data_IF_065553314293
#
_entry.id   IF_065553314293
#
_cell.length_a   1.000
_cell.length_b   1.000
_cell.length_c   1.000
_cell.angle_alpha   90.00
_cell.angle_beta   90.00
_cell.angle_gamma   90.00
#
_symmetry.space_group_name_H-M   'P 1'
#
loop_
_entity.id
_entity.type
_entity.pdbx_description
1 polymer ?
#
# COMPACT_ATOMS: atom_id res chain seq x y z
N UNK A 1 4.26 25.41 -19.02
CA UNK A 1 5.43 24.51 -18.55
C UNK A 1 4.68 23.21 -18.13
N UNK A 2 5.10 22.06 -18.50
CA UNK A 2 5.19 20.88 -18.33
C UNK A 2 5.30 20.28 -17.16
N UNK A 3 4.26 19.83 -16.00
CA UNK A 3 4.52 19.21 -14.88
C UNK A 3 5.00 17.69 -15.64
N UNK A 4 6.32 17.64 -15.24
CA UNK A 4 6.67 16.58 -15.70
C UNK A 4 6.21 15.57 -14.99
N UNK A 5 6.24 14.38 -15.26
CA UNK A 5 4.98 13.69 -14.48
C UNK A 5 5.83 13.09 -13.40
N UNK A 6 6.11 13.76 -12.32
CA UNK A 6 6.38 12.67 -10.92
C UNK A 6 5.65 11.47 -10.42
N UNK A 7 6.17 10.54 -11.12
CA UNK A 7 5.67 9.38 -10.17
C UNK A 7 5.73 9.28 -8.89
N UNK A 8 4.69 9.21 -7.70
CA UNK A 8 4.71 8.78 -6.51
C UNK A 8 5.00 7.76 -6.57
N UNK A 9 5.30 6.98 -5.57
CA UNK A 9 5.91 6.06 -5.33
C UNK A 9 4.97 5.54 -3.96
N UNK A 10 5.07 4.21 -3.43
CA UNK A 10 4.47 3.37 -2.64
C UNK A 10 5.00 2.51 -2.42
N UNK A 11 4.99 1.92 -0.54
CA UNK A 11 5.42 0.52 -0.18
C UNK A 11 4.89 -0.13 0.41
N UNK A 12 4.82 -1.28 0.53
CA UNK A 12 4.15 -2.29 2.11
C UNK A 12 4.93 -3.18 1.82
N UNK A 13 5.05 -3.80 3.38
CA UNK A 13 5.41 -4.71 3.68
C UNK A 13 4.34 -5.70 4.85
N UNK A 14 4.00 -6.72 4.58
CA UNK A 14 3.59 -7.57 5.24
C UNK A 14 3.49 -8.85 5.97
N UNK A 15 3.23 -9.66 6.53
CA UNK A 15 3.72 -11.04 7.25
C UNK A 15 2.12 -11.71 7.17
N UNK A 16 1.65 -12.63 6.19
CA UNK A 16 0.92 -13.52 6.01
C UNK A 16 0.89 -14.77 6.73
N UNK A 17 0.02 -15.36 7.91
CA UNK A 17 0.02 -16.40 9.05
C UNK A 17 -1.24 -16.99 8.98
N UNK A 18 -1.48 -17.96 8.42
CA UNK A 18 -2.46 -18.74 8.52
C UNK A 18 -2.97 -19.24 10.18
N UNK A 19 -1.89 -19.61 10.74
CA UNK A 19 -2.02 -20.93 11.74
C UNK A 19 -0.47 -19.87 12.86
N UNK A 20 -1.41 -18.74 13.63
CA UNK A 20 -0.83 -17.89 14.48
C UNK A 20 -1.09 -18.75 15.97
N UNK A 21 0.11 -18.71 16.84
CA UNK A 21 -0.44 -19.03 18.12
C UNK A 21 -1.48 -17.89 18.73
N UNK A 22 -2.00 -18.31 20.06
CA UNK A 22 -3.31 -17.35 20.25
C UNK A 22 -3.11 -15.99 20.30
N UNK A 23 -1.63 -15.68 20.89
CA UNK A 23 -1.96 -14.20 20.99
C UNK A 23 -0.99 -13.33 19.45
N UNK A 24 -1.13 -14.29 18.49
CA UNK A 24 -0.33 -13.91 17.45
C UNK A 24 -1.42 -13.63 16.12
N UNK A 25 -0.75 -13.04 15.22
CA UNK A 25 -1.33 -12.00 14.29
C UNK A 25 -1.27 -13.11 12.97
N UNK A 26 -2.65 -12.99 12.53
CA UNK A 26 -3.11 -13.64 10.73
C UNK A 26 -2.54 -13.01 9.80
N UNK A 27 -2.35 -11.70 9.72
CA UNK A 27 -1.72 -10.57 9.20
C UNK A 27 -1.55 -9.11 10.29
N UNK A 28 0.07 -8.78 9.93
CA UNK A 28 0.57 -7.69 10.26
C UNK A 28 1.40 -7.04 8.52
N UNK A 29 0.34 -5.86 8.79
CA UNK A 29 1.22 -5.31 7.29
C UNK A 29 1.05 -3.62 7.71
N UNK A 30 1.99 -2.78 7.49
CA UNK A 30 2.38 -1.34 6.89
C UNK A 30 2.70 -1.25 5.60
N UNK A 31 1.89 0.12 5.50
CA UNK A 31 1.80 0.11 3.74
C UNK A 31 1.98 1.95 4.00
N UNK A 32 2.29 2.71 2.66
CA UNK A 32 2.88 3.99 2.93
C UNK A 32 1.93 4.13 1.89
N UNK A 33 1.28 5.62 1.27
CA UNK A 33 1.08 6.59 0.42
C UNK A 33 2.18 7.75 -0.08
N UNK A 34 2.66 7.65 -1.17
CA UNK A 34 3.21 8.93 -1.61
C UNK A 34 2.65 8.78 -2.70
N UNK A 35 2.26 10.44 -2.27
CA UNK A 35 1.43 11.24 -3.10
C UNK A 35 1.23 12.98 -3.33
N UNK A 36 1.08 13.36 -4.40
CA UNK A 36 0.93 14.99 -4.43
C UNK A 36 0.08 15.52 -3.21
N UNK A 37 0.14 16.25 -3.00
CA UNK A 37 -0.14 17.12 -1.60
C UNK A 37 -1.20 18.05 -2.27
N UNK A 38 -1.50 17.99 -3.16
CA UNK A 38 -2.63 18.62 -4.13
C UNK A 38 -3.45 18.13 -5.02
N UNK A 39 -3.45 16.15 -4.49
CA UNK A 39 -4.17 15.58 -4.55
C UNK A 39 -5.66 15.51 -3.55
N UNK A 40 -6.68 15.75 -3.39
CA UNK A 40 -8.03 15.53 -2.38
C UNK A 40 -8.05 14.46 -2.34
N UNK A 41 -7.75 14.12 -1.01
CA UNK A 41 -7.94 12.84 -0.45
C UNK A 41 -9.00 12.95 1.05
N UNK A 42 -9.39 11.66 0.84
CA UNK A 42 -10.12 11.58 2.33
C UNK A 42 -9.60 10.55 3.42
N UNK A 43 -9.36 10.82 4.50
CA UNK A 43 -8.71 9.95 5.48
C UNK A 43 -9.65 9.05 5.31
N UNK A 44 -8.92 7.52 6.26
CA UNK A 44 -9.36 6.11 6.47
C UNK A 44 -11.10 6.18 7.27
N UNK A 45 -11.96 5.51 6.37
CA UNK A 45 -13.20 5.50 7.43
C UNK A 45 -14.03 5.01 7.12
N UNK A 46 -14.99 4.29 7.79
CA UNK A 46 -15.90 3.37 7.03
C UNK A 46 -17.14 4.04 5.81
N UNK A 47 -17.09 2.98 5.24
CA UNK A 47 -18.05 3.81 4.39
C UNK A 47 -19.91 3.49 4.31
N UNK A 48 -20.47 5.16 3.88
CA UNK A 48 -21.64 5.52 4.35
C UNK A 48 -22.86 4.50 4.20
N UNK A 49 -22.47 4.16 2.96
CA UNK A 49 -23.87 3.23 2.66
C UNK A 49 -23.76 2.02 3.46
N UNK A 50 -22.80 0.93 3.79
CA UNK A 50 -23.31 -0.11 4.45
C UNK A 50 -22.48 -0.11 5.89
N UNK A 51 -21.51 0.66 6.36
CA UNK A 51 -20.08 0.26 7.04
C UNK A 51 -19.39 -0.54 6.75
N UNK A 52 -19.37 -1.46 5.59
CA UNK A 52 -18.65 -2.64 5.62
C UNK A 52 -17.54 -2.72 5.18
N UNK A 53 -17.12 -0.97 4.61
CA UNK A 53 -15.54 -1.45 3.72
C UNK A 53 -14.90 0.23 4.52
N UNK A 54 -13.64 -0.02 5.07
CA UNK A 54 -12.98 0.83 5.42
C UNK A 54 -11.90 1.13 4.77
N UNK A 55 -11.49 2.13 4.19
CA UNK A 55 -10.38 3.06 2.91
C UNK A 55 -10.25 4.63 3.16
N UNK A 56 -8.97 4.99 2.75
CA UNK A 56 -9.09 6.18 2.29
C UNK A 56 -10.12 6.54 0.72
N UNK A 57 -10.25 7.75 0.81
CA UNK A 57 -10.74 7.44 -1.01
C UNK A 57 -9.97 8.62 -1.48
N UNK A 58 -9.99 8.25 -2.83
CA UNK A 58 -9.14 9.45 -3.93
C UNK A 58 -10.35 10.32 -3.88
N UNK A 59 -10.74 11.77 -3.76
CA UNK A 59 -11.62 12.47 -3.94
C UNK A 59 -11.30 13.51 -5.02
N UNK A 60 -10.05 13.04 -6.11
CA UNK A 60 -9.64 14.15 -7.29
C UNK A 60 -11.15 13.75 -8.18
N UNK A 61 -11.34 14.61 -8.86
CA UNK A 61 -11.98 14.55 -9.52
C UNK A 61 -12.16 13.77 -10.98
N UNK A 62 -13.16 13.47 -11.40
CA UNK A 62 -13.24 12.08 -12.40
C UNK A 62 -12.58 10.47 -11.78
N UNK A 63 -12.11 10.81 -10.48
CA UNK A 63 -11.57 9.35 -9.84
C UNK A 63 -11.93 8.97 -8.22
N UNK A 64 -13.31 9.69 -8.04
CA UNK A 64 -13.71 9.68 -6.49
C UNK A 64 -14.35 8.39 -6.26
N UNK A 65 -14.25 7.97 -5.41
CA UNK A 65 -14.61 6.63 -4.74
C UNK A 65 -13.62 5.37 -5.25
N UNK A 66 -12.15 5.95 -5.78
CA UNK A 66 -11.12 5.24 -5.83
C UNK A 66 -10.65 5.00 -4.60
N UNK A 67 -10.00 4.10 -4.38
CA UNK A 67 -8.73 3.95 -2.68
C UNK A 67 -7.52 2.75 -3.29
N UNK A 68 -6.53 3.45 -2.50
CA UNK A 68 -5.21 2.38 -2.84
C UNK A 68 -5.07 1.24 -1.44
N UNK A 69 -5.60 1.24 -0.42
CA UNK A 69 -5.65 0.18 0.22
C UNK A 69 -7.14 0.30 1.00
N UNK A 70 -8.06 -0.75 0.95
CA UNK A 70 -8.83 -1.08 2.00
C UNK A 70 -9.09 -2.06 2.35
N UNK A 71 -9.74 -2.29 3.58
CA UNK A 71 -10.67 -3.69 3.83
C UNK A 71 -11.75 -3.43 3.71
N UNK A 72 -12.43 -5.04 4.14
CA UNK A 72 -14.30 -4.93 4.37
C UNK A 72 -14.48 -5.81 5.59
N UNK A 73 -14.81 -5.77 6.44
CA UNK A 73 -15.63 -6.67 7.37
C UNK A 73 -15.99 -8.23 6.85
N UNK A 74 -16.17 -8.37 5.66
CA UNK A 74 -16.22 -9.91 5.23
C UNK A 74 -14.66 -10.49 5.34
N UNK A 75 -13.79 -9.65 5.61
CA UNK A 75 -12.34 -10.08 5.42
C UNK A 75 -11.70 -9.72 4.05
N UNK A 76 -12.10 -9.36 3.17
CA UNK A 76 -11.39 -9.04 1.85
C UNK A 76 -10.37 -7.68 2.22
N UNK A 77 -9.34 -7.82 1.84
CA UNK A 77 -8.46 -6.64 2.11
C UNK A 77 -7.56 -6.60 0.43
N UNK A 78 -7.46 -5.38 -0.19
CA UNK A 78 -6.92 -5.28 -1.48
C UNK A 78 -5.47 -3.60 -1.21
N UNK A 79 -4.69 -3.66 -2.13
CA UNK A 79 -3.84 -2.49 -1.70
C UNK A 79 -3.18 -2.61 -3.45
N UNK A 80 -3.26 -1.69 -4.05
CA UNK A 80 -2.76 -1.15 -5.31
C UNK A 80 -1.86 -0.49 -4.61
N UNK A 81 -0.62 -0.58 -5.66
CA UNK A 81 0.93 -0.18 -5.59
C UNK A 81 1.08 0.66 -7.24
N UNK A 82 1.64 2.00 -8.02
CA UNK A 82 1.53 2.24 -8.91
C UNK A 82 2.73 1.44 -9.43
N UNK A 83 2.93 1.62 -10.71
CA UNK A 83 4.66 0.74 -11.58
C UNK A 83 4.74 2.29 -12.14
N UNK A 84 6.36 1.91 -11.66
CA UNK A 84 7.37 3.24 -12.84
C UNK A 84 7.02 3.07 -14.15
N UNK A 85 6.89 3.95 -14.90
CA UNK A 85 6.60 3.98 -16.47
C UNK A 85 7.41 4.66 -17.09
N UNK A 86 8.61 4.14 -17.47
CA UNK A 86 9.80 5.06 -18.13
C UNK A 86 9.69 5.77 -19.16
N UNK A 87 8.54 4.61 -20.14
CA UNK A 87 8.22 5.03 -21.68
C UNK A 87 6.97 6.02 -21.57
N UNK A 88 6.79 6.42 -20.17
CA UNK A 88 5.23 7.47 -19.47
C UNK A 88 3.80 6.93 -19.56
N UNK A 89 2.86 7.66 -18.85
CA UNK A 89 1.54 6.87 -18.54
C UNK A 89 0.32 7.86 -19.51
N UNK A 90 -0.35 6.60 -20.12
CA UNK A 90 -1.42 7.05 -20.67
C UNK A 90 -2.31 8.09 -19.98
N UNK A 91 -2.98 9.39 -20.16
CA UNK A 91 -3.47 10.23 -19.53
C UNK A 91 -4.90 9.85 -19.69
N UNK A 92 -5.21 9.16 -20.77
CA UNK A 92 -6.77 8.24 -20.70
C UNK A 92 -7.10 7.25 -20.74
N UNK A 93 -6.34 6.61 -19.87
CA UNK A 93 -6.39 5.30 -18.77
C UNK A 93 -6.79 5.65 -17.29
N UNK A 94 -7.76 4.38 -17.53
CA UNK A 94 -8.74 4.29 -16.40
C UNK A 94 -8.61 4.46 -14.91
N UNK A 95 -8.98 4.70 -13.85
CA UNK A 95 -8.51 4.80 -12.56
C UNK A 95 -8.35 4.02 -12.04
N UNK A 96 -7.07 3.87 -11.80
CA UNK A 96 -6.72 2.20 -10.92
C UNK A 96 -7.20 1.96 -9.85
N UNK A 97 -7.44 2.82 -8.92
CA UNK A 97 -7.78 2.62 -7.52
C UNK A 97 -9.20 2.03 -7.45
N UNK A 98 -10.59 2.42 -8.67
CA UNK A 98 -11.00 1.33 -9.32
C UNK A 98 -11.22 -0.43 -8.88
N UNK A 99 -9.86 -0.83 -8.99
CA UNK A 99 -9.62 -2.18 -8.89
C UNK A 99 -9.86 -2.30 -7.49
N UNK A 100 -9.15 -1.72 -6.30
CA UNK A 100 -9.16 -2.02 -5.11
C UNK A 100 -10.92 -2.00 -4.73
N UNK A 101 -11.27 -1.42 -5.11
CA UNK A 101 -12.88 -0.79 -4.77
C UNK A 101 -13.80 -1.85 -5.31
N UNK A 102 -13.57 -2.33 -6.35
CA UNK A 102 -14.20 -3.54 -7.09
C UNK A 102 -14.33 -4.47 -6.21
N UNK A 103 -12.73 -5.15 -5.98
CA UNK A 103 -12.79 -6.16 -4.96
C UNK A 103 -13.42 -6.20 -3.44
N UNK A 104 -13.11 -4.97 -3.18
CA UNK A 104 -13.60 -4.85 -1.49
C UNK A 104 -15.57 -5.10 -1.80
N UNK A 105 -15.81 -4.47 -2.97
CA UNK A 105 -17.23 -4.64 -2.83
C UNK A 105 -17.86 -5.90 -3.61
N UNK A 106 -17.47 -6.81 -4.11
CA UNK A 106 -17.81 -8.32 -4.41
C UNK A 106 -17.49 -9.37 -3.36
N UNK A 107 -17.62 -9.99 -4.23
CA UNK A 107 -17.94 -11.73 -3.61
C UNK A 107 -17.59 -12.83 -4.21
N UNK A 108 -16.65 -12.07 -5.58
CA UNK A 108 -15.50 -13.14 -6.22
C UNK A 108 -14.45 -13.57 -5.32
N UNK A 109 -13.90 -15.00 -5.42
CA UNK A 109 -12.59 -15.37 -5.05
C UNK A 109 -11.38 -14.30 -5.79
N UNK A 110 -10.24 -13.91 -5.44
CA UNK A 110 -9.06 -13.27 -4.91
C UNK A 110 -9.38 -13.52 -6.76
N UNK A 111 -8.57 -15.10 -6.58
CA UNK A 111 -8.23 -15.21 -8.36
C UNK A 111 -9.06 -15.16 -9.24
N UNK A 112 -10.37 -15.64 -9.07
CA UNK A 112 -11.30 -15.18 -10.59
C UNK A 112 -11.75 -13.80 -10.43
N UNK A 113 -11.29 -12.72 -9.91
CA UNK A 113 -11.52 -11.31 -9.41
C UNK A 113 -10.33 -11.26 -10.47
N UNK A 114 -8.90 -11.28 -9.97
CA UNK A 114 -7.99 -10.58 -10.75
C UNK A 114 -7.71 -11.21 -11.94
N UNK A 115 -8.23 -12.48 -12.62
CA UNK A 115 -8.48 -12.82 -13.75
C UNK A 115 -9.31 -12.00 -15.01
N UNK A 116 -10.35 -11.75 -14.36
CA UNK A 116 -10.99 -10.87 -14.84
C UNK A 116 -10.53 -9.36 -15.38
N UNK A 117 -9.58 -8.66 -14.18
CA UNK A 117 -8.56 -8.03 -13.90
C UNK A 117 -7.60 -8.06 -15.42
N UNK A 118 -7.27 -9.29 -15.76
CA UNK A 118 -6.00 -9.61 -16.54
C UNK A 118 -6.55 -9.43 -18.02
N UNK A 119 -8.06 -9.60 -18.61
CA UNK A 119 -9.05 -9.06 -19.66
C UNK A 119 -9.25 -7.88 -19.69
N UNK A 120 -8.72 -7.06 -18.82
CA UNK A 120 -8.94 -5.71 -18.82
C UNK A 120 -7.67 -5.21 -18.73
N UNK A 121 -6.26 -5.33 -18.70
CA UNK A 121 -5.06 -4.44 -18.17
C UNK A 121 -4.75 -3.66 -19.19
N UNK A 122 -5.05 -3.54 -20.40
CA UNK A 122 -4.37 -2.67 -21.56
C UNK A 122 -5.46 -1.08 -21.06
N UNK A 123 -6.57 -0.90 -19.66
CA UNK A 123 -7.18 -0.39 -19.65
C UNK A 123 -6.71 0.99 -18.93
N UNK A 124 -5.69 0.76 -18.39
CA UNK A 124 -4.67 0.81 -17.22
C UNK A 124 -3.84 0.96 -17.41
N UNK A 125 -3.37 1.72 -16.34
CA UNK A 125 -1.44 2.56 -16.59
C UNK A 125 -0.77 1.38 -15.84
N UNK A 126 0.41 1.28 -15.80
CA UNK A 126 1.07 0.10 -14.87
C UNK A 126 0.62 0.18 -13.22
N UNK A 127 0.30 -1.37 -13.12
CA UNK A 127 0.24 -1.32 -11.76
C UNK A 127 0.60 -2.71 -10.86
N UNK A 128 0.76 -2.98 -9.29
CA UNK A 128 0.89 -3.89 -8.59
C UNK A 128 -0.46 -3.99 -8.14
N UNK A 129 -1.32 -4.91 -8.19
CA UNK A 129 -2.39 -5.60 -7.19
C UNK A 129 -2.22 -6.45 -6.02
N UNK A 130 -2.67 -5.84 -4.83
CA UNK A 130 -2.57 -7.53 -4.09
C UNK A 130 -3.79 -7.63 -3.52
N UNK A 131 -4.27 -8.95 -3.30
CA UNK A 131 -5.60 -9.35 -3.02
C UNK A 131 -5.77 -10.20 -2.47
N UNK A 132 -6.18 -10.08 -0.92
CA UNK A 132 -5.78 -10.81 0.16
C UNK A 132 -7.49 -11.60 0.97
N UNK A 133 -7.97 -12.48 1.52
CA UNK A 133 -9.16 -12.98 1.77
C UNK A 133 -9.19 -13.83 2.92
N UNK A 134 -9.43 -13.18 4.10
CA UNK A 134 -9.75 -14.13 5.18
C UNK A 134 -11.14 -14.87 5.24
N UNK A 135 -10.91 -16.19 4.89
CA UNK A 135 -12.06 -17.41 5.07
C UNK A 135 -12.41 -17.57 5.96
N UNK A 136 -14.39 -18.00 6.30
CA UNK A 136 -14.31 -18.90 7.62
C UNK A 136 -13.76 -19.52 8.05
N UNK A 137 -13.25 -20.93 7.46
CA UNK A 137 -12.19 -21.93 7.87
C UNK A 137 -10.54 -21.31 7.98
N UNK A 138 -10.88 -20.76 8.16
CA UNK A 138 -9.25 -19.58 9.16
C UNK A 138 -8.16 -19.61 7.93
N UNK A 139 -8.66 -20.20 6.57
CA UNK A 139 -7.59 -19.88 5.31
C UNK A 139 -7.58 -18.51 5.19
N UNK A 140 -6.29 -18.56 4.75
CA UNK A 140 -5.92 -17.14 4.04
C UNK A 140 -5.90 -17.02 2.80
N UNK A 141 -6.31 -16.45 1.87
CA UNK A 141 -5.88 -16.50 0.22
C UNK A 141 -5.91 -15.13 -0.40
N UNK A 142 -4.34 -15.21 -1.00
CA UNK A 142 -3.25 -14.04 -1.16
C UNK A 142 -2.98 -14.00 -2.19
N UNK A 143 -3.09 -13.37 -3.58
CA UNK A 143 -2.88 -13.02 -4.61
C UNK A 143 -2.18 -11.90 -5.19
N UNK A 144 -1.35 -11.76 -6.25
CA UNK A 144 -0.68 -10.66 -6.67
C UNK A 144 -0.79 -11.08 -8.18
N UNK A 145 -1.29 -9.53 -8.73
CA UNK A 145 -1.11 -9.75 -10.81
C UNK A 145 -0.53 -8.28 -10.56
N UNK A 146 0.58 -7.88 -11.31
CA UNK A 146 0.80 -7.08 -12.87
C UNK A 146 -0.08 -7.03 -13.64
N UNK A 147 0.07 -5.39 -14.33
CA UNK A 147 -0.29 -5.41 -16.34
C UNK A 147 1.10 -5.13 -16.48
N UNK A 148 1.98 -5.29 -15.82
CA UNK A 148 3.29 -4.31 -16.63
C UNK A 148 4.66 -5.45 -16.23
N UNK A 149 5.62 -5.86 -17.07
CA UNK A 149 6.66 -6.43 -17.38
C UNK A 149 5.75 -7.46 -18.03
N UNK A 150 6.91 -8.70 -18.40
CA UNK A 150 6.90 -9.67 -18.93
C UNK A 150 5.86 -11.17 -18.82
N UNK A 151 5.29 -10.93 -17.76
CA UNK A 151 4.59 -11.80 -17.09
C UNK A 151 3.51 -11.44 -16.54
N UNK A 152 1.94 -10.72 -17.77
CA UNK A 152 0.92 -10.02 -17.52
C UNK A 152 -0.12 -11.14 -17.61
N UNK A 153 -0.20 -11.91 -18.39
CA UNK A 153 -1.37 -13.04 -18.61
C UNK A 153 -1.67 -13.84 -17.33
N UNK A 154 -1.41 -14.03 -16.11
CA UNK A 154 -2.50 -14.58 -15.11
C UNK A 154 -1.47 -13.93 -13.72
N UNK A 155 -2.40 -14.38 -12.79
CA UNK A 155 -2.06 -13.59 -11.10
C UNK A 155 -0.83 -15.38 -10.66
N UNK A 156 -0.84 -14.33 -9.70
CA UNK A 156 0.26 -15.41 -8.79
C UNK A 156 -0.43 -15.62 -7.43
N UNK A 157 -0.21 -16.86 -7.05
CA UNK A 157 -0.53 -16.82 -5.65
C UNK A 157 0.37 -16.40 -4.44
N UNK A 158 0.06 -16.07 -3.78
CA UNK A 158 1.20 -15.90 -2.96
C UNK A 158 1.57 -16.81 -1.45
N UNK A 159 2.21 -17.36 -1.28
CA UNK A 159 2.30 -17.91 -0.15
C UNK A 159 2.25 -17.53 1.32
N UNK A 160 2.06 -18.47 2.18
CA UNK A 160 2.42 -17.67 4.17
C UNK A 160 3.57 -17.37 3.98
N UNK A 161 4.02 -16.43 4.67
CA UNK A 161 5.38 -15.33 4.98
C UNK A 161 5.50 -13.86 4.72
N UNK A 162 6.26 -13.49 4.63
CA UNK A 162 6.97 -11.99 4.36
C UNK A 162 7.10 -11.68 2.99
N UNK A 163 6.03 -10.78 2.76
CA UNK A 163 6.21 -9.97 1.39
C UNK A 163 6.55 -8.69 1.35
N UNK A 164 7.04 -8.12 0.33
CA UNK A 164 7.86 -6.14 0.32
C UNK A 164 6.96 -6.38 -1.24
N UNK A 165 6.52 -4.93 -1.50
CA UNK A 165 6.40 -4.59 -2.74
C UNK A 165 6.00 -2.86 -2.84
N UNK A 166 6.79 -2.29 -3.95
CA UNK A 166 6.95 -1.40 -4.48
C UNK A 166 6.51 -0.90 -5.27
N UNK A 167 7.13 0.22 -6.38
CA UNK A 167 7.05 0.80 -7.91
C UNK A 167 7.28 -0.26 -8.67
N UNK A 168 8.00 -1.65 -8.54
CA UNK A 168 8.66 -2.55 -9.30
C UNK A 168 7.42 -3.82 -9.20
N UNK A 169 7.82 -4.51 -10.46
CA UNK A 169 7.31 -5.67 -10.63
C UNK A 169 8.00 -6.93 -9.68
N UNK A 170 7.40 -7.92 -9.21
CA UNK A 170 7.61 -8.81 -8.58
C UNK A 170 9.22 -9.51 -9.63
N UNK A 171 9.31 -9.40 -10.73
CA UNK A 171 10.04 -9.87 -11.09
C UNK A 171 11.43 -9.42 -11.95
N UNK A 172 11.29 -7.85 -11.21
CA UNK A 172 12.24 -6.75 -11.55
C UNK A 172 13.21 -7.36 -10.17
N UNK A 173 14.98 -7.07 -10.13
CA UNK A 173 15.44 -7.24 -9.03
C UNK A 173 15.00 -6.32 -8.25
N UNK A 174 15.38 -6.65 -6.76
CA UNK A 174 14.85 -6.26 -5.55
C UNK A 174 15.19 -4.68 -5.15
N UNK A 175 14.62 -4.05 -5.25
CA UNK A 175 15.13 -2.34 -4.97
C UNK A 175 15.60 -2.35 -3.63
N UNK A 176 16.66 -1.35 -3.49
CA UNK A 176 16.98 -1.25 -1.83
C UNK A 176 15.94 -0.52 -0.65
N UNK A 177 14.93 0.10 -1.00
CA UNK A 177 14.27 0.13 -0.04
C UNK A 177 12.86 -1.02 0.31
N UNK A 178 13.14 -1.60 -0.56
CA UNK A 178 12.21 -3.31 -0.31
C UNK A 178 12.84 -4.03 0.52
N UNK A 179 13.69 -4.34 -0.15
CA UNK A 179 15.00 -5.09 1.21
C UNK A 179 15.29 -4.37 2.42
N UNK A 180 15.62 -3.43 2.55
CA UNK A 180 15.90 -2.85 3.84
C UNK A 180 14.57 -3.14 4.42
N UNK A 181 13.54 -2.46 4.11
CA UNK A 181 12.31 -2.39 4.69
C UNK A 181 11.63 -4.00 5.16
N UNK A 182 12.04 -4.64 4.24
CA UNK A 182 11.54 -6.04 4.92
C UNK A 182 12.77 -6.80 5.81
N UNK A 183 14.10 -6.28 5.89
CA UNK A 183 14.90 -7.14 6.95
C UNK A 183 14.22 -6.37 8.39
N UNK A 184 13.85 -4.68 8.21
CA UNK A 184 13.76 -4.02 9.45
C UNK A 184 12.16 -5.01 9.81
N UNK A 185 11.12 -5.06 8.98
CA UNK A 185 10.19 -5.77 9.70
C UNK A 185 9.82 -7.00 9.95
N UNK A 186 11.22 -8.11 9.43
CA UNK A 186 11.37 -9.38 9.90
C UNK A 186 11.58 -9.26 11.53
N UNK A 187 12.92 -8.02 11.86
CA UNK A 187 13.13 -7.59 13.45
C UNK A 187 12.09 -7.33 13.98
N UNK A 188 11.20 -6.76 13.07
CA UNK A 188 9.74 -6.33 14.46
C UNK A 188 8.70 -7.46 14.75
N UNK A 189 8.99 -8.28 13.36
CA UNK A 189 8.13 -9.54 13.80
C UNK A 189 8.25 -10.71 14.69
N UNK A 190 9.67 -10.74 14.82
CA UNK A 190 10.52 -11.53 15.83
C UNK A 190 10.48 -11.42 16.78
N UNK A 191 9.89 -10.01 17.54
CA UNK A 191 9.84 -9.55 19.06
C UNK A 191 8.25 -9.37 19.18
N UNK A 192 7.18 -9.51 18.00
CA UNK A 192 5.97 -8.62 17.65
C UNK A 192 5.13 -10.05 18.99
N UNK A 193 5.62 -11.27 19.42
CA UNK A 193 5.10 -11.97 20.97
C UNK A 193 5.34 -11.03 22.11
N UNK A 194 5.96 -10.25 22.21
CA UNK A 194 6.64 -9.90 23.30
C UNK A 194 5.85 -8.18 23.69
N UNK A 195 5.05 -7.78 22.26
CA UNK A 195 4.93 -6.44 22.13
C UNK A 195 2.90 -6.17 22.33
N UNK A 196 2.78 -5.95 22.83
CA UNK A 196 1.31 -4.82 23.04
C UNK A 196 1.22 -4.69 21.58
N UNK A 197 -0.38 -4.27 21.03
CA UNK A 197 -0.97 -4.43 20.20
C UNK A 197 -0.18 -2.46 19.63
N UNK A 198 -0.20 -1.76 20.91
CA UNK A 198 0.14 -0.24 20.91
C UNK A 198 1.84 -0.23 20.12
N UNK A 199 2.60 -0.92 20.96
CA UNK A 199 4.26 -0.72 20.65
C UNK A 199 4.58 -1.62 19.11
N UNK A 200 3.73 -2.38 18.78
CA UNK A 200 3.90 -3.23 17.80
C UNK A 200 3.41 -2.24 16.69
N UNK A 201 2.31 -1.63 17.03
CA UNK A 201 1.74 -0.38 16.20
C UNK A 201 3.42 0.89 15.77
N UNK A 202 3.48 1.27 16.71
CA UNK A 202 4.28 2.51 16.71
C UNK A 202 5.80 1.72 15.99
N UNK A 203 5.79 0.66 16.30
CA UNK A 203 7.50 0.25 15.14
C UNK A 203 7.32 0.13 14.20
N UNK A 204 6.03 -0.33 13.70
CA UNK A 204 5.67 -0.48 12.08
C UNK A 204 5.44 1.01 11.59
N UNK A 205 4.85 2.11 12.53
CA UNK A 205 4.27 3.80 12.25
C UNK A 205 6.17 3.77 11.49
N UNK A 206 6.93 3.61 13.02
CA UNK A 206 8.45 4.79 12.83
C UNK A 206 9.04 3.61 11.69
N UNK A 207 9.35 2.91 11.74
CA UNK A 207 9.74 2.03 10.29
C UNK A 207 9.33 2.86 8.77
N UNK A 208 7.94 3.19 8.49
CA UNK A 208 7.19 3.78 7.62
C UNK A 208 7.61 4.99 7.59
N UNK A 209 8.42 5.86 9.14
CA UNK A 209 8.34 7.15 9.12
C UNK A 209 9.82 7.68 8.33
N UNK A 210 10.67 6.55 8.83
CA UNK A 210 11.96 6.84 8.24
C UNK A 210 12.22 7.96 6.99
N UNK A 211 13.12 8.57 7.27
CA UNK A 211 13.21 9.48 6.26
C UNK A 211 14.75 9.85 6.00
N UNK A 212 15.54 9.01 6.43
CA UNK A 212 17.15 8.38 6.05
C UNK A 212 17.09 7.73 5.13
N UNK A 213 18.18 8.38 3.98
CA UNK A 213 18.45 7.52 2.62
C UNK A 213 19.04 6.44 3.38
N UNK A 214 19.07 4.91 2.35
CA UNK A 214 19.61 4.02 2.64
C UNK A 214 20.99 3.80 2.73
N UNK A 215 21.46 4.50 1.81
CA UNK A 215 23.17 5.15 1.16
C UNK A 215 23.38 6.25 1.66
N UNK A 216 24.56 6.81 2.09
CA UNK A 216 25.29 8.19 2.79
C UNK A 216 25.31 8.87 0.89
N UNK A 217 25.59 8.33 0.05
CA UNK A 217 26.30 8.97 -1.39
C UNK A 217 25.12 9.69 -2.31
N UNK A 218 23.64 9.50 -2.01
CA UNK A 218 22.61 10.01 -2.55
C UNK A 218 22.52 11.45 -2.65
N UNK A 219 23.06 12.26 -3.23
CA UNK A 219 22.96 13.62 -3.25
C UNK A 219 21.71 13.82 -3.73
N UNK A 220 20.89 14.54 -2.64
CA UNK A 220 19.28 14.31 -2.73
C UNK A 220 19.11 15.93 -2.89
N UNK A 221 19.65 16.24 -3.51
CA UNK A 221 19.81 17.92 -4.12
C UNK A 221 18.57 17.94 -5.35
N UNK A 222 17.71 18.41 -4.79
CA UNK A 222 16.27 18.32 -5.48
C UNK A 222 16.14 18.76 -6.63
N UNK A 223 17.17 19.84 -7.01
CA UNK A 223 16.61 20.85 -8.23
C UNK A 223 17.48 20.62 -9.06
N UNK A 224 16.86 20.06 -10.39
CA UNK A 224 17.33 19.74 -11.67
C UNK A 224 17.51 18.26 -11.80
N UNK A 225 17.67 17.42 -11.03
CA UNK A 225 17.54 15.95 -11.42
C UNK A 225 16.61 15.62 -12.77
N UNK A 226 17.89 14.67 -13.58
CA UNK A 226 17.52 14.02 -14.13
C UNK A 226 16.09 12.87 -13.81
N UNK A 227 15.22 12.39 -14.92
CA UNK A 227 14.64 11.13 -14.21
C UNK A 227 15.17 9.65 -13.70
N UNK A 228 16.37 9.56 -14.35
CA UNK A 228 17.17 8.32 -13.57
C UNK A 228 18.08 8.53 -12.39
N UNK A 229 18.50 9.67 -11.78
CA UNK A 229 18.96 10.27 -10.59
C UNK A 229 17.91 10.31 -9.81
N UNK A 230 16.62 11.06 -10.01
CA UNK A 230 15.36 10.93 -9.13
C UNK A 230 14.94 9.54 -8.98
N UNK A 231 14.79 8.64 -9.78
CA UNK A 231 14.24 7.07 -9.44
C UNK A 231 15.55 6.67 -8.14
N UNK A 232 16.72 6.66 -8.53
CA UNK A 232 17.92 6.34 -7.63
C UNK A 232 17.31 7.15 -6.16
N UNK A 233 17.46 8.24 -6.20
CA UNK A 233 17.23 8.51 -4.88
C UNK A 233 16.00 8.37 -3.96
N UNK A 234 14.49 7.98 -4.61
CA UNK A 234 13.38 7.46 -4.39
C UNK A 234 13.60 6.08 -4.11
N UNK A 235 14.78 5.25 -4.69
CA UNK A 235 14.73 4.02 -4.32
C UNK A 235 15.32 3.60 -2.68
N UNK A 236 16.06 5.15 -2.07
CA UNK A 236 17.10 4.67 -1.20
C UNK A 236 16.06 5.36 -0.03
N UNK A 237 14.66 5.62 -0.33
CA UNK A 237 13.58 6.58 0.96
C UNK A 237 12.31 5.93 0.93
N UNK A 238 12.22 5.55 2.48
CA UNK A 238 10.68 4.97 2.94
C UNK A 238 9.84 5.95 2.91
N UNK A 239 10.30 7.09 3.58
CA UNK A 239 9.26 8.32 3.67
C UNK A 239 10.06 9.56 3.24
N UNK A 240 9.20 10.09 1.85
CA UNK A 240 9.41 11.39 1.59
C UNK A 240 8.83 12.30 1.67
N UNK A 241 9.90 13.58 1.77
CA UNK A 241 9.10 14.73 2.18
C UNK A 241 9.55 15.92 0.68
N UNK A 242 8.73 16.56 0.36
CA UNK A 242 9.28 17.50 -0.77
C UNK A 242 7.83 18.61 -0.98
N UNK A 243 8.46 19.27 -1.53
CA UNK A 243 7.51 20.97 -1.40
C UNK A 243 6.07 20.49 -2.32
N UNK A 244 6.16 19.34 -3.03
CA UNK A 244 4.99 19.36 -4.12
C UNK A 244 4.14 17.59 -3.85
N UNK A 245 5.04 16.59 -3.46
CA UNK A 245 4.53 15.39 -3.04
C UNK A 245 5.48 14.90 -2.03
N UNK A 246 4.70 13.34 -1.53
CA UNK A 246 5.40 13.08 -0.09
C UNK A 246 4.31 11.91 0.43
N UNK A 247 4.74 11.72 1.07
CA UNK A 247 4.05 10.69 2.23
C UNK A 247 3.28 11.28 2.67
N UNK A 248 1.77 10.51 2.30
CA UNK A 248 0.93 11.40 2.93
C UNK A 248 0.09 10.89 3.67
N UNK A 249 0.27 9.00 3.47
CA UNK A 249 -0.33 8.88 5.01
C UNK A 249 0.36 7.19 5.50
N UNK A 250 0.63 6.97 6.34
CA UNK A 250 0.81 5.45 6.81
C UNK A 250 0.21 4.60 7.50
N UNK A 251 -0.40 3.41 6.70
CA UNK A 251 -1.34 2.60 7.47
C UNK A 251 -0.78 1.70 7.66
N UNK A 252 -1.50 0.85 9.25
CA UNK A 252 -1.17 -0.27 9.64
C UNK A 252 -2.50 -0.98 10.20
N UNK A 253 -2.32 -2.38 9.87
CA UNK A 253 -3.71 -2.68 9.90
C UNK A 253 -2.72 -4.73 9.95
N UNK A 254 -3.60 -4.72 11.65
CA UNK A 254 -3.51 -6.35 12.26
C UNK A 254 -4.72 -6.32 12.23
N UNK A 255 -4.39 -8.09 11.77
CA UNK A 255 -5.71 -9.37 12.19
C UNK A 255 -4.88 -9.89 13.05
N UNK A 256 -5.77 -10.25 14.05
CA UNK A 256 -5.12 -11.01 15.51
C UNK A 256 -5.51 -12.63 14.85
N UNK A 257 -4.92 -13.78 15.87
CA UNK A 257 -5.87 -14.91 15.95
C UNK A 257 -6.89 -15.31 15.54
N UNK A 258 -7.88 -14.54 16.19
CA UNK A 258 -9.02 -15.07 16.28
C UNK A 258 -9.92 -14.03 15.17
N UNK A 259 -9.23 -13.05 14.39
CA UNK A 259 -9.89 -12.14 13.27
C UNK A 259 -10.20 -10.72 13.84
N UNK A 260 -9.88 -10.04 15.18
CA UNK A 260 -9.99 -8.62 15.31
C UNK A 260 -9.23 -8.13 14.43
N UNK A 261 -9.29 -6.77 13.84
CA UNK A 261 -8.83 -5.98 12.89
C UNK A 261 -8.41 -4.86 13.90
N UNK A 262 -7.27 -4.31 13.63
CA UNK A 262 -7.00 -2.85 14.12
C UNK A 262 -6.34 -2.50 13.13
N UNK A 263 -7.12 -1.39 12.26
CA UNK A 263 -6.91 -0.68 11.20
C UNK A 263 -6.83 0.79 12.07
N UNK A 264 -5.22 1.32 11.51
CA UNK A 264 -4.88 2.78 12.06
C UNK A 264 -3.98 3.06 10.44
N UNK A 265 -4.14 4.54 10.49
CA UNK A 265 -3.97 5.23 9.51
C UNK A 265 -3.67 6.48 10.68
N UNK A 266 -2.22 6.94 9.94
CA UNK A 266 -1.74 8.14 10.41
C UNK A 266 -1.85 9.29 9.21
N UNK A 267 -2.42 10.18 8.94
CA UNK A 267 -2.19 10.43 7.88
C UNK A 267 -1.99 12.00 7.95
N UNK A 268 -1.80 13.29 6.71
CA UNK A 268 -1.33 14.12 6.76
C UNK A 268 -2.66 14.99 6.87
N UNK A 269 -3.12 16.39 8.00
CA UNK A 269 -4.41 16.76 7.66
C UNK A 269 -4.72 17.81 6.46
N UNK A 270 -5.63 17.97 6.12
CA UNK A 270 -6.24 18.51 4.80
C UNK A 270 -6.40 19.98 5.85
N UNK A 271 -6.09 21.53 5.24
CA UNK A 271 -4.96 21.48 3.91
C UNK A 271 -3.81 20.63 4.10
N UNK A 272 -3.30 20.16 3.40
CA UNK A 272 -1.58 20.29 3.60
C UNK A 272 -0.84 21.39 3.22
N UNK A 273 0.01 21.78 4.32
CA UNK A 273 0.94 22.50 4.44
C UNK A 273 2.59 21.87 4.76
N UNK A 274 3.17 21.82 3.35
CA UNK A 274 4.57 21.41 4.01
C UNK A 274 5.15 21.15 4.33
N UNK A 275 5.40 22.90 4.33
CA UNK A 275 6.61 24.02 5.75
C UNK A 275 6.27 23.55 6.64
N UNK A 276 5.03 23.33 7.57
CA UNK A 276 4.16 22.57 9.02
C UNK A 276 3.18 21.76 8.71
N UNK A 277 3.64 20.68 8.29
CA UNK A 277 2.77 19.23 7.87
C UNK A 277 2.10 18.94 9.88
N UNK A 278 0.75 18.96 9.52
CA UNK A 278 0.23 18.76 10.58
C UNK A 278 -0.20 16.79 10.19
N UNK A 279 -0.18 15.94 11.31
CA UNK A 279 -0.77 15.12 11.34
C UNK A 279 -1.99 14.51 12.21
N UNK A 280 -2.75 13.73 11.70
CA UNK A 280 -3.68 13.29 12.75
C UNK A 280 -3.72 11.60 12.34
N UNK A 281 -4.06 10.63 13.23
CA UNK A 281 -4.35 9.45 13.41
C UNK A 281 -5.44 9.03 13.91
N UNK A 282 -5.97 8.08 12.83
CA UNK A 282 -7.51 7.27 12.86
C UNK A 282 -6.88 5.74 13.43
N UNK A 283 -8.03 5.73 14.38
CA UNK A 283 -7.88 4.23 14.81
C UNK A 283 -9.41 3.05 14.72
N UNK A 284 -9.28 2.50 13.72
CA UNK A 284 -10.54 1.24 13.71
C UNK A 284 -10.35 0.07 14.26
N UNK A 285 -10.93 -0.30 15.31
CA UNK A 285 -11.26 -1.95 15.44
C UNK A 285 -12.76 -2.34 14.92
N UNK A 286 -12.19 -3.45 14.33
CA UNK A 286 -13.78 -4.71 14.43
C UNK A 286 -13.54 -6.24 14.11
N UNK A 287 -14.34 -6.85 14.39
CA UNK A 287 -14.41 -8.49 14.06
C UNK A 287 -15.26 -8.99 12.66
N UNK A 288 -13.38 -9.66 11.63
CA UNK A 288 -14.22 -10.29 10.61
C UNK A 288 -15.49 -11.23 10.55
N UNK A 289 -16.52 -10.87 9.49
CA UNK A 289 -17.99 -11.53 9.78
C UNK A 289 -17.72 -13.22 9.52
#
# INVERSE_FOLDING_TARGET
MLQRNREVMCLTVFMLNPEPEERGYRLILAFNRDEFYGRPTKASEFWDRNHEIISGQDMREGKEGGTWLGMSRSGRLAMLLNIIQPDGINPDAKGRGFLVTKFLQHSRDGQTYLQGVVNERDLYNGFNLITVEFRKNRSIDANYYTNYGPETTHPIKLKPGIHAFSNHTIHDTSWPKTDHVKAEFEKIILKSSNLTKYELTEELLAMMARDIPFTSDADISRENMDILKFKEVLTELVFIKSNTCGTRSMTVILVDAVGNVSFIEKTLKEPINPDHPEWEQRTHTFSLQ
#
